data_IF_280332175534
#
_entry.id   IF_280332175534
#
_cell.length_a   1.000
_cell.length_b   1.000
_cell.length_c   1.000
_cell.angle_alpha   90.00
_cell.angle_beta   90.00
_cell.angle_gamma   90.00
#
_symmetry.space_group_name_H-M   'P 1'
#
loop_
_entity.id
_entity.type
_entity.pdbx_description
1 polymer ?
#
# COMPACT_ATOMS: atom_id res chain seq x y z
N UNK A 1 -13.32 -25.78 -14.96
CA UNK A 1 -13.31 -25.99 -14.16
C UNK A 1 -11.95 -24.64 -12.82
N UNK A 2 -10.99 -24.81 -12.86
CA UNK A 2 -10.24 -23.12 -12.42
C UNK A 2 -10.79 -22.09 -12.82
N UNK A 3 -10.52 -22.17 -13.57
CA UNK A 3 -11.01 -20.37 -14.87
C UNK A 3 -12.84 -20.23 -14.44
N UNK A 4 -13.91 -21.55 -14.18
CA UNK A 4 -15.16 -21.16 -13.55
C UNK A 4 -14.88 -20.52 -12.42
N UNK A 5 -13.90 -21.24 -11.81
CA UNK A 5 -14.09 -21.14 -10.13
C UNK A 5 -13.32 -19.64 -9.82
N UNK A 6 -12.60 -19.06 -10.39
CA UNK A 6 -12.24 -17.97 -10.16
C UNK A 6 -13.17 -16.69 -11.23
N UNK A 7 -13.71 -17.16 -11.76
CA UNK A 7 -14.78 -16.21 -12.72
C UNK A 7 -16.02 -15.81 -11.55
N UNK A 8 -15.95 -17.05 -10.75
CA UNK A 8 -17.44 -17.04 -9.95
C UNK A 8 -16.93 -16.06 -8.79
N UNK A 9 -15.88 -16.33 -8.16
CA UNK A 9 -14.98 -15.57 -6.60
C UNK A 9 -15.05 -14.05 -7.45
N UNK A 10 -14.58 -14.11 -8.54
CA UNK A 10 -13.92 -12.50 -9.02
C UNK A 10 -15.65 -11.63 -9.31
N UNK A 11 -16.58 -12.37 -10.16
CA UNK A 11 -18.06 -11.86 -10.13
C UNK A 11 -18.58 -11.54 -9.00
N UNK A 12 -18.75 -12.67 -7.64
CA UNK A 12 -19.66 -12.66 -6.46
C UNK A 12 -18.84 -11.33 -5.65
N UNK A 13 -17.43 -11.14 -5.59
CA UNK A 13 -16.67 -10.17 -5.19
C UNK A 13 -16.88 -8.88 -5.46
N UNK A 14 -16.89 -8.63 -7.11
CA UNK A 14 -17.22 -7.50 -7.41
C UNK A 14 -18.39 -6.75 -7.38
N UNK A 15 -19.76 -7.72 -7.42
CA UNK A 15 -21.23 -7.83 -6.79
C UNK A 15 -20.92 -6.77 -5.76
N UNK A 16 -20.01 -7.37 -4.39
CA UNK A 16 -20.47 -6.77 -3.00
C UNK A 16 -19.05 -5.87 -3.03
N UNK A 17 -18.01 -5.39 -3.49
CA UNK A 17 -17.20 -4.35 -3.29
C UNK A 17 -16.99 -3.70 -4.50
N UNK A 18 -16.21 -2.39 -4.86
CA UNK A 18 -15.89 -1.58 -5.93
C UNK A 18 -14.11 -2.00 -5.80
N UNK A 19 -13.69 -2.53 -6.98
CA UNK A 19 -12.67 -3.10 -7.01
C UNK A 19 -11.58 -2.12 -7.70
N UNK A 20 -10.74 -1.80 -7.07
CA UNK A 20 -9.32 -0.57 -7.53
C UNK A 20 -8.25 -0.98 -7.88
N UNK A 21 -8.01 -2.48 -7.06
CA UNK A 21 -6.29 -2.50 -7.61
C UNK A 21 -6.75 -4.08 -7.55
N UNK A 22 -5.90 -4.93 -8.82
CA UNK A 22 -5.78 -5.75 -8.77
C UNK A 22 -4.46 -6.30 -8.49
N UNK A 23 -3.64 -7.16 -8.09
CA UNK A 23 -2.16 -7.71 -7.98
C UNK A 23 -1.95 -9.03 -8.32
N UNK A 24 -0.94 -9.24 -8.98
CA UNK A 24 -0.29 -10.55 -9.67
C UNK A 24 0.73 -10.80 -9.85
N UNK A 25 1.25 -12.23 -8.68
CA UNK A 25 2.11 -12.64 -9.04
C UNK A 25 2.25 -13.49 -10.10
N UNK A 26 3.41 -13.55 -11.12
CA UNK A 26 3.58 -14.57 -12.60
C UNK A 26 2.56 -13.89 -13.88
N UNK A 27 2.45 -12.90 -14.20
CA UNK A 27 2.07 -12.10 -15.67
C UNK A 27 2.23 -13.87 -16.63
N UNK A 28 3.64 -14.20 -16.77
CA UNK A 28 3.69 -14.84 -17.62
C UNK A 28 2.69 -14.38 -19.30
N UNK A 29 2.60 -15.75 -19.87
CA UNK A 29 1.51 -15.14 -21.18
C UNK A 29 0.12 -14.38 -20.56
N UNK A 30 -0.03 -13.52 -19.77
CA UNK A 30 -1.16 -12.16 -19.40
C UNK A 30 -2.60 -13.23 -19.38
N UNK A 31 -2.92 -14.56 -19.61
CA UNK A 31 -4.49 -14.93 -19.11
C UNK A 31 -5.01 -14.94 -18.88
N UNK A 32 -4.69 -15.02 -17.05
CA UNK A 32 -5.16 -14.01 -15.91
C UNK A 32 -5.48 -13.04 -15.67
N UNK A 33 -4.28 -12.36 -15.97
CA UNK A 33 -4.38 -10.08 -16.49
C UNK A 33 -5.67 -10.14 -17.21
N UNK A 34 -5.84 -10.52 -18.57
CA UNK A 34 -7.04 -10.43 -19.39
C UNK A 34 -8.45 -10.83 -18.66
N UNK A 35 -8.26 -11.97 -18.02
CA UNK A 35 -9.24 -12.34 -17.20
C UNK A 35 -9.60 -11.33 -16.23
N UNK A 36 -8.97 -11.17 -15.24
CA UNK A 36 -8.95 -9.50 -14.42
C UNK A 36 -9.28 -8.42 -15.07
N UNK A 37 -8.99 -7.91 -16.35
CA UNK A 37 -9.62 -7.17 -16.97
C UNK A 37 -10.28 -6.73 -17.37
N UNK A 38 -11.09 -7.97 -18.18
CA UNK A 38 -12.42 -8.41 -18.52
C UNK A 38 -12.95 -7.97 -17.32
N UNK A 39 -12.87 -8.91 -16.21
CA UNK A 39 -14.41 -8.76 -15.03
C UNK A 39 -14.42 -7.41 -14.00
N UNK A 40 -13.28 -7.02 -14.38
CA UNK A 40 -12.90 -5.33 -13.61
C UNK A 40 -13.20 -4.30 -14.72
N UNK A 41 -13.98 -3.38 -14.92
CA UNK A 41 -14.09 -2.20 -16.20
C UNK A 41 -13.04 -1.36 -15.56
N UNK A 42 -12.73 -0.39 -14.64
CA UNK A 42 -11.95 0.65 -13.88
C UNK A 42 -10.61 0.09 -12.88
N UNK A 43 -10.84 -0.86 -12.64
CA UNK A 43 -9.51 -1.08 -11.65
C UNK A 43 -8.06 -1.51 -12.58
N UNK A 44 -7.28 -0.85 -11.18
CA UNK A 44 -5.53 -0.74 -12.01
C UNK A 44 -5.23 -2.55 -11.24
N UNK A 45 -5.04 -3.23 -12.86
CA UNK A 45 -3.60 -4.58 -12.83
C UNK A 45 -2.52 -3.61 -12.79
N UNK A 46 -2.15 -4.50 -11.31
CA UNK A 46 -0.22 -4.35 -11.26
C UNK A 46 0.42 -5.97 -11.13
N UNK A 47 1.10 -5.93 -12.01
CA UNK A 47 1.63 -7.19 -12.46
C UNK A 47 3.21 -7.26 -11.90
N UNK A 48 3.33 -8.09 -11.11
CA UNK A 48 4.75 -8.79 -10.51
C UNK A 48 5.25 -10.01 -11.33
N UNK A 49 6.62 -9.35 -12.01
CA UNK A 49 7.31 -10.78 -12.82
C UNK A 49 8.92 -10.98 -13.25
N UNK A 50 9.01 -11.72 -13.26
CA UNK A 50 11.08 -11.84 -13.19
C UNK A 50 11.03 -10.95 -14.77
N UNK A 51 10.46 -11.34 -15.78
CA UNK A 51 10.51 -10.84 -17.17
C UNK A 51 11.75 -11.45 -17.19
N UNK A 52 12.23 -12.74 -17.29
CA UNK A 52 13.51 -13.49 -18.01
C UNK A 52 13.04 -14.02 -19.19
N UNK A 53 11.83 -14.32 -19.23
CA UNK A 53 11.27 -14.54 -21.17
C UNK A 53 11.17 -13.73 -22.00
N UNK A 54 11.53 -12.67 -22.67
CA UNK A 54 11.38 -12.01 -23.97
C UNK A 54 10.09 -12.38 -24.45
N UNK A 55 9.51 -13.07 -24.73
CA UNK A 55 8.36 -13.40 -25.20
C UNK A 55 7.42 -12.83 -24.84
N UNK A 56 7.53 -12.90 -23.16
CA UNK A 56 6.07 -12.42 -22.09
C UNK A 56 6.07 -10.68 -22.26
N UNK A 57 7.64 -10.48 -22.47
CA UNK A 57 7.44 -8.68 -22.40
C UNK A 57 6.97 -8.15 -23.84
N UNK A 58 7.40 -8.77 -24.82
CA UNK A 58 7.22 -8.52 -26.18
C UNK A 58 5.98 -8.46 -26.76
N UNK A 59 5.25 -9.64 -26.31
CA UNK A 59 4.28 -10.31 -27.96
C UNK A 59 2.77 -9.92 -26.40
N UNK A 60 3.23 -10.70 -24.89
CA UNK A 60 1.85 -11.17 -24.66
C UNK A 60 1.28 -9.23 -23.74
N UNK A 61 2.15 -8.95 -23.22
CA UNK A 61 1.91 -7.52 -22.52
C UNK A 61 1.59 -6.52 -23.70
N UNK A 62 2.38 -6.69 -24.81
CA UNK A 62 2.08 -5.57 -25.89
C UNK A 62 0.21 -5.98 -26.25
N UNK A 63 0.07 -7.35 -26.65
CA UNK A 63 -1.38 -7.54 -26.78
C UNK A 63 -2.31 -7.01 -25.66
N UNK A 64 -2.15 -7.49 -24.52
CA UNK A 64 -3.17 -6.86 -23.49
C UNK A 64 -3.34 -5.38 -23.23
N UNK A 65 -2.26 -5.04 -23.40
CA UNK A 65 -2.11 -3.20 -23.73
C UNK A 65 -3.20 -2.61 -24.65
N UNK A 66 -2.98 -3.41 -26.05
CA UNK A 66 -3.81 -3.06 -26.92
C UNK A 66 -5.24 -3.05 -26.90
N UNK A 67 -5.29 -4.43 -26.27
CA UNK A 67 -6.75 -4.98 -25.87
C UNK A 67 -7.42 -3.70 -24.89
N UNK A 68 -6.94 -3.60 -23.67
CA UNK A 68 -7.32 -2.83 -22.66
C UNK A 68 -6.68 -1.11 -22.58
N UNK A 69 -7.28 -0.23 -22.12
CA UNK A 69 -7.11 0.48 -21.28
C UNK A 69 -5.38 0.80 -21.03
N UNK A 70 -4.49 0.50 -21.48
CA UNK A 70 -3.22 1.15 -20.91
C UNK A 70 -2.79 1.29 -19.94
N UNK A 71 -3.32 2.61 -19.80
CA UNK A 71 -2.91 3.19 -18.14
C UNK A 71 -3.84 2.51 -16.99
N UNK A 72 -4.62 1.63 -17.27
CA UNK A 72 -4.76 0.54 -16.24
C UNK A 72 -3.88 0.00 -15.67
N UNK A 73 -2.62 -0.55 -16.69
CA UNK A 73 -1.65 -1.77 -16.49
C UNK A 73 -0.16 -1.53 -16.06
N UNK A 74 -0.23 -1.62 -15.17
CA UNK A 74 1.63 -1.42 -14.10
C UNK A 74 1.75 -2.97 -14.12
N UNK A 75 3.14 -2.76 -14.52
CA UNK A 75 3.87 -3.88 -14.60
C UNK A 75 5.50 -3.31 -13.62
N UNK A 76 5.74 -4.44 -12.77
CA UNK A 76 6.99 -3.98 -12.22
C UNK A 76 7.86 -5.59 -12.09
N UNK A 77 9.05 -5.17 -12.80
CA UNK A 77 10.37 -6.07 -13.14
C UNK A 77 10.83 -6.43 -11.94
N UNK A 78 11.20 -7.17 -11.22
CA UNK A 78 11.83 -8.23 -10.80
C UNK A 78 11.17 -9.05 -10.05
N UNK A 79 12.48 -9.98 -8.90
CA UNK A 79 11.87 -10.62 -7.87
C UNK A 79 10.72 -10.18 -6.62
N UNK A 80 9.85 -10.80 -7.38
CA UNK A 80 8.14 -10.61 -6.25
C UNK A 80 8.88 -10.70 -4.66
N UNK A 81 9.86 -11.29 -4.41
CA UNK A 81 9.88 -11.40 -2.91
C UNK A 81 11.18 -9.90 -2.72
N UNK A 82 10.98 -9.39 -3.20
CA UNK A 82 12.00 -7.77 -3.30
C UNK A 82 10.70 -6.90 -3.94
N UNK A 83 10.07 -7.18 -4.72
CA UNK A 83 9.39 -6.15 -5.47
C UNK A 83 7.60 -5.58 -4.90
N UNK A 84 7.52 -6.73 -4.34
CA UNK A 84 5.92 -6.66 -3.63
C UNK A 84 6.24 -5.91 -2.40
N UNK A 85 7.13 -6.30 -1.27
CA UNK A 85 7.58 -5.18 -0.22
C UNK A 85 7.88 -3.96 -0.74
N UNK A 86 8.58 -3.50 -1.31
CA UNK A 86 8.53 -1.77 -2.04
C UNK A 86 7.44 -1.17 -2.54
N UNK A 87 6.41 -2.30 -3.22
CA UNK A 87 5.10 -1.40 -3.70
C UNK A 87 4.23 -0.79 -2.66
N UNK A 88 4.15 0.50 -3.01
CA UNK A 88 3.34 1.41 -2.07
C UNK A 88 1.55 1.16 -1.93
N UNK A 89 0.95 0.91 -2.04
CA UNK A 89 -0.57 0.76 -2.23
C UNK A 89 -1.00 -0.88 -1.44
N UNK A 90 -2.52 -0.62 -2.12
CA UNK A 90 -2.99 -1.98 -1.77
C UNK A 90 -3.75 -2.84 -3.00
N UNK A 91 -4.39 -4.00 -2.33
CA UNK A 91 -4.59 -4.65 -3.71
C UNK A 91 -6.17 -5.34 -2.77
N UNK A 92 -6.90 -5.12 -4.01
CA UNK A 92 -7.93 -5.74 -3.75
C UNK A 92 -8.42 -7.27 -4.10
N UNK A 93 -7.98 -7.36 -5.26
CA UNK A 93 -7.64 -8.93 -5.85
C UNK A 93 -6.59 -9.12 -5.70
N UNK A 94 -6.01 -10.31 -5.41
CA UNK A 94 -4.46 -10.93 -5.27
C UNK A 94 -4.67 -12.23 -6.02
N UNK A 95 -3.77 -12.02 -6.95
CA UNK A 95 -3.38 -13.58 -7.36
C UNK A 95 -1.71 -14.22 -7.44
N UNK A 96 -1.57 -15.04 -7.03
CA UNK A 96 -0.29 -15.98 -6.70
C UNK A 96 0.15 -17.10 -7.83
N UNK A 97 0.85 -16.91 -8.42
CA UNK A 97 0.77 -18.03 -9.16
C UNK A 97 2.72 -17.39 -10.20
N UNK A 98 3.42 -17.43 -8.98
CA UNK A 98 4.83 -16.95 -8.95
C UNK A 98 5.57 -18.77 -9.01
N UNK A 99 6.82 -18.63 -8.16
CA UNK A 99 7.57 -19.63 -8.36
C UNK A 99 7.36 -20.92 -7.05
N UNK A 100 6.87 -21.95 -7.74
CA UNK A 100 6.11 -22.96 -6.59
C UNK A 100 7.37 -24.14 -5.86
N UNK A 101 8.55 -23.81 -5.59
CA UNK A 101 9.26 -24.14 -4.52
C UNK A 101 10.05 -23.57 -3.70
N UNK A 102 10.51 -24.45 -3.10
CA UNK A 102 11.54 -23.71 -1.68
C UNK A 102 10.50 -22.71 -0.84
N UNK A 103 11.08 -21.41 -0.48
CA UNK A 103 10.73 -20.48 -0.02
C UNK A 103 9.47 -19.56 -0.52
N UNK A 104 9.60 -19.39 -1.44
CA UNK A 104 9.20 -18.48 -2.31
C UNK A 104 7.52 -18.25 -2.69
N UNK A 105 6.77 -19.52 -2.48
CA UNK A 105 5.95 -19.50 -2.44
C UNK A 105 5.02 -18.66 -1.02
N UNK A 106 5.76 -18.98 0.05
CA UNK A 106 5.39 -18.64 1.17
C UNK A 106 5.68 -17.36 1.44
N UNK A 107 6.64 -17.04 0.97
CA UNK A 107 7.17 -15.36 0.97
C UNK A 107 6.43 -14.60 0.63
N UNK A 108 6.33 -14.99 -0.95
CA UNK A 108 4.82 -13.81 -1.89
C UNK A 108 3.61 -14.43 -0.96
N UNK A 109 2.91 -14.95 -0.04
CA UNK A 109 1.85 -15.04 0.14
C UNK A 109 1.78 -13.67 1.56
N UNK A 110 2.95 -14.03 2.20
CA UNK A 110 3.32 -13.16 3.29
C UNK A 110 3.67 -11.54 2.98
N UNK A 111 4.19 -11.52 1.87
CA UNK A 111 4.27 -10.01 1.26
C UNK A 111 3.02 -9.34 0.78
N UNK A 112 2.30 -10.66 -0.14
CA UNK A 112 0.85 -9.87 -0.53
C UNK A 112 -0.31 -9.90 0.47
N UNK A 113 0.12 -10.74 1.75
CA UNK A 113 -1.02 -10.23 2.94
C UNK A 113 -0.76 -8.75 3.46
N UNK A 114 0.50 -8.28 3.20
CA UNK A 114 0.95 -6.69 3.84
C UNK A 114 0.19 -6.01 2.77
N UNK A 115 -0.12 -6.06 1.67
CA UNK A 115 -0.64 -5.25 0.46
C UNK A 115 -2.34 -5.21 0.50
N UNK A 116 -2.57 -6.29 1.31
CA UNK A 116 -3.93 -6.85 1.39
C UNK A 116 -4.72 -5.36 1.69
N UNK A 117 -5.80 -5.23 1.15
CA UNK A 117 -7.22 -4.06 1.40
C UNK A 117 -7.76 -4.82 2.32
N UNK A 118 -8.81 -3.98 2.77
CA UNK A 118 -9.37 -4.68 4.45
C UNK A 118 -10.63 -5.40 3.38
N UNK A 119 -11.18 -5.61 2.26
CA UNK A 119 -11.83 -6.21 1.63
C UNK A 119 -11.06 -6.78 0.21
N UNK A 120 -10.48 -7.96 0.60
CA UNK A 120 -9.58 -8.61 -0.61
C UNK A 120 -10.21 -10.03 -0.60
N UNK A 121 -9.71 -10.47 -1.95
CA UNK A 121 -9.74 -11.81 -2.63
C UNK A 121 -8.21 -12.44 -3.18
N UNK A 122 -8.12 -13.31 -2.19
CA UNK A 122 -6.93 -14.03 -2.60
C UNK A 122 -7.26 -15.53 -3.72
N UNK A 123 -6.90 -15.42 -4.76
CA UNK A 123 -6.75 -16.60 -5.70
C UNK A 123 -5.45 -17.34 -5.70
N UNK A 124 -4.99 -18.51 -5.36
CA UNK A 124 -3.48 -18.75 -5.31
C UNK A 124 -3.54 -19.89 -6.31
N UNK A 125 -2.62 -20.34 -7.25
CA UNK A 125 -2.55 -21.30 -8.53
C UNK A 125 -1.87 -22.11 -7.39
N UNK A 126 -2.26 -24.03 -8.01
CA UNK A 126 -0.77 -24.68 -7.54
C UNK A 126 -1.35 -25.59 -6.17
N UNK A 127 -2.63 -25.04 -5.85
CA UNK A 127 -2.75 -25.54 -4.08
C UNK A 127 -3.08 -27.03 -3.92
N UNK A 128 -2.08 -28.07 -4.55
CA UNK A 128 -2.48 -29.32 -4.19
C UNK A 128 -1.02 -29.86 -3.53
N UNK A 129 -1.41 -31.36 -2.96
CA UNK A 129 -0.35 -31.69 -2.38
C UNK A 129 1.13 -32.34 -3.79
N UNK A 130 0.88 -31.88 -4.96
CA UNK A 130 1.61 -31.80 -5.79
C UNK A 130 2.43 -30.71 -5.84
N UNK A 131 2.40 -29.86 -4.92
CA UNK A 131 2.67 -28.77 -4.36
C UNK A 131 3.45 -28.03 -3.21
N UNK A 132 3.85 -29.17 -2.98
CA UNK A 132 3.79 -28.63 -1.48
C UNK A 132 4.45 -27.58 -0.19
N UNK A 133 5.27 -26.85 -1.31
CA UNK A 133 6.00 -25.01 -0.95
C UNK A 133 4.66 -24.40 -0.80
N UNK A 134 3.68 -24.66 -1.74
CA UNK A 134 2.21 -24.28 -1.81
C UNK A 134 2.19 -23.87 -0.45
N UNK A 135 1.72 -25.60 -0.20
CA UNK A 135 0.95 -25.85 1.08
C UNK A 135 1.24 -25.41 2.31
N UNK A 136 2.59 -25.87 2.10
CA UNK A 136 3.04 -25.08 3.46
C UNK A 136 3.32 -23.22 3.94
N UNK A 137 3.25 -23.03 2.77
CA UNK A 137 2.92 -21.24 3.21
C UNK A 137 1.29 -21.09 3.00
N UNK A 138 0.29 -21.43 2.42
CA UNK A 138 -0.84 -21.69 3.17
C UNK A 138 -1.24 -21.88 4.48
N UNK A 139 -0.32 -23.14 5.02
CA UNK A 139 -0.23 -23.32 6.41
C UNK A 139 -0.13 -22.65 7.32
N UNK A 140 1.31 -21.89 6.96
CA UNK A 140 1.98 -20.14 7.72
C UNK A 140 0.86 -20.06 7.64
N UNK A 141 0.23 -19.26 7.01
CA UNK A 141 -0.63 -18.07 7.01
C UNK A 141 -2.34 -18.67 8.21
N UNK A 142 -2.74 -19.77 7.94
CA UNK A 142 -3.52 -20.35 8.67
C UNK A 142 -2.67 -20.80 10.10
N UNK A 143 -1.65 -21.11 10.50
CA UNK A 143 -1.15 -20.92 11.83
C UNK A 143 -0.93 -19.66 12.71
N UNK A 144 -0.80 -18.64 11.66
CA UNK A 144 -0.40 -17.28 12.04
C UNK A 144 -1.57 -16.46 12.00
N UNK A 145 -2.81 -16.96 11.74
CA UNK A 145 -4.21 -16.64 12.07
C UNK A 145 -4.18 -15.18 10.73
N UNK A 146 -3.81 -15.38 9.39
CA UNK A 146 -3.82 -14.37 8.32
C UNK A 146 -4.37 -14.36 7.06
N UNK A 147 -5.49 -15.49 7.39
CA UNK A 147 -6.83 -15.85 6.71
C UNK A 147 -7.59 -16.02 7.33
N UNK A 148 -9.19 -15.53 6.93
CA UNK A 148 -9.90 -15.50 7.43
C UNK A 148 -10.87 -16.52 7.18
N UNK A 149 -10.90 -16.84 5.43
CA UNK A 149 -11.59 -17.93 4.73
C UNK A 149 -9.91 -18.61 3.71
N UNK A 150 -10.31 -19.85 3.28
CA UNK A 150 -9.60 -20.30 2.50
C UNK A 150 -10.23 -22.06 1.94
N UNK A 151 -10.74 -22.09 0.73
CA UNK A 151 -11.11 -23.05 0.28
C UNK A 151 -9.79 -23.53 -0.74
N UNK A 152 -9.63 -25.06 -0.15
CA UNK A 152 -9.12 -25.59 -1.26
C UNK A 152 -9.70 -26.60 -2.38
N UNK A 153 -9.37 -26.35 -3.53
CA UNK A 153 -10.16 -27.01 -4.97
C UNK A 153 -9.34 -27.82 -5.30
N UNK A 154 -9.33 -29.19 -5.53
CA UNK A 154 -8.33 -30.38 -5.59
C UNK A 154 -9.08 -31.41 -6.69
N UNK A 155 -9.94 -30.68 -7.76
CA UNK A 155 -10.15 -31.60 -8.66
C UNK A 155 -9.81 -33.55 -9.06
N UNK A 156 -10.55 -34.27 -8.85
CA UNK A 156 -9.90 -35.79 -9.60
C UNK A 156 -9.85 -35.59 -10.83
N UNK A 157 -8.54 -36.88 -10.70
CA UNK A 157 -8.18 -36.81 -12.20
C UNK A 157 -7.45 -35.83 -13.18
N UNK A 158 -7.31 -34.67 -12.47
CA UNK A 158 -7.23 -33.20 -12.84
C UNK A 158 -5.92 -33.49 -13.04
N UNK A 159 -4.14 -33.94 -13.91
CA UNK A 159 -3.15 -34.10 -14.14
C UNK A 159 -2.55 -33.08 -15.35
N UNK A 160 -1.61 -32.16 -14.85
CA UNK A 160 -0.82 -31.46 -16.14
C UNK A 160 0.85 -32.37 -15.54
N UNK A 161 1.61 -32.11 -16.53
CA UNK A 161 2.94 -32.51 -16.86
C UNK A 161 3.10 -33.53 -15.19
N UNK A 162 2.04 -34.75 -14.81
CA UNK A 162 2.19 -35.71 -14.10
C UNK A 162 2.29 -35.44 -12.31
N UNK A 163 1.68 -33.78 -12.42
CA UNK A 163 1.24 -33.22 -11.37
C UNK A 163 -0.17 -32.71 -11.27
N UNK A 164 -0.83 -33.18 -9.82
CA UNK A 164 -2.31 -32.91 -9.77
C UNK A 164 -2.66 -31.95 -9.88
N UNK A 165 -3.22 -31.09 -9.92
CA UNK A 165 -3.93 -29.58 -10.24
C UNK A 165 -4.42 -29.29 -8.94
N UNK A 166 -4.47 -28.01 -8.54
CA UNK A 166 -5.77 -27.52 -6.92
C UNK A 166 -5.16 -25.83 -7.30
N UNK A 167 -6.18 -25.28 -6.83
CA UNK A 167 -6.08 -23.94 -6.66
C UNK A 167 -6.65 -23.48 -5.27
N UNK A 168 -6.43 -22.26 -4.28
CA UNK A 168 -7.36 -22.28 -3.52
C UNK A 168 -8.01 -20.83 -3.51
N UNK A 169 -9.18 -20.53 -2.95
CA UNK A 169 -9.53 -19.25 -2.41
C UNK A 169 -9.82 -18.78 -1.98
N UNK A 170 -9.69 -17.49 -1.24
CA UNK A 170 -9.98 -16.85 -0.04
C UNK A 170 -9.74 -15.55 0.41
N UNK A 171 -9.46 -15.09 1.45
CA UNK A 171 -9.03 -14.16 1.66
C UNK A 171 -7.96 -13.58 2.98
N UNK A 172 -7.01 -12.62 3.01
CA UNK A 172 -6.80 -12.33 3.69
C UNK A 172 -7.17 -11.24 4.91
N UNK A 173 -6.92 -12.20 6.94
CA UNK A 173 -7.12 -11.42 7.71
C UNK A 173 -6.31 -9.71 7.94
N UNK A 174 -7.02 -9.17 6.90
CA UNK A 174 -6.06 -7.64 7.36
C UNK A 174 -6.31 -7.11 8.79
N UNK A 175 -5.22 -7.74 9.43
CA UNK A 175 -5.45 -6.50 10.81
C UNK A 175 -4.70 -5.45 10.42
N UNK A 176 -5.61 -4.39 10.70
CA UNK A 176 -5.54 -2.99 10.06
C UNK A 176 -4.00 -2.67 10.92
N UNK A 177 -3.23 -2.72 9.17
CA UNK A 177 -2.22 -2.41 9.55
C UNK A 177 -1.89 -0.75 9.17
N UNK A 178 -2.51 -0.19 10.40
CA UNK A 178 -0.85 0.42 11.48
C UNK A 178 -0.24 -0.46 11.98
N UNK A 179 0.75 -1.20 11.58
CA UNK A 179 1.38 -1.97 12.69
C UNK A 179 1.75 -1.73 13.84
N UNK A 180 1.04 -2.33 15.05
CA UNK A 180 1.63 -2.53 16.02
C UNK A 180 3.23 -1.73 16.13
N UNK A 181 3.58 -0.65 16.58
CA UNK A 181 4.66 0.08 16.37
C UNK A 181 5.71 -0.78 16.67
N UNK A 182 7.10 -1.15 16.13
CA UNK A 182 8.10 -1.57 15.93
C UNK A 182 8.41 -1.38 17.87
N UNK A 183 8.79 -2.04 18.46
CA UNK A 183 8.66 -2.27 20.30
C UNK A 183 10.21 -1.25 20.08
N UNK A 184 11.23 -1.27 19.15
CA UNK A 184 11.69 0.35 19.33
C UNK A 184 11.96 1.36 17.92
N UNK A 185 11.97 2.40 18.32
CA UNK A 185 12.45 3.33 17.28
C UNK A 185 13.49 4.19 17.22
N UNK A 186 14.19 4.44 16.13
CA UNK A 186 15.46 5.02 16.41
C UNK A 186 15.31 6.62 16.00
N UNK A 187 15.75 8.03 16.16
CA UNK A 187 15.79 9.53 16.49
C UNK A 187 16.88 9.56 16.76
N UNK A 188 17.57 10.31 15.99
CA UNK A 188 18.98 11.32 16.09
C UNK A 188 19.89 10.54 16.90
N UNK A 189 20.24 9.05 15.99
CA UNK A 189 21.33 8.27 16.64
C UNK A 189 20.94 7.42 17.54
N UNK A 190 19.75 7.90 18.40
CA UNK A 190 19.06 7.10 19.85
C UNK A 190 17.87 5.98 19.48
N UNK A 191 18.32 4.64 20.33
CA UNK A 191 17.23 3.85 19.79
C UNK A 191 15.92 3.79 21.03
N UNK A 192 14.34 4.03 20.98
CA UNK A 192 13.54 4.34 21.76
C UNK A 192 13.11 2.87 22.27
N UNK A 193 12.80 2.79 23.16
CA UNK A 193 11.94 1.30 23.20
C UNK A 193 11.11 1.12 24.21
N UNK A 194 9.68 0.55 23.76
CA UNK A 194 8.99 0.08 24.96
C UNK A 194 8.83 -1.09 26.09
N UNK A 195 8.65 -1.11 27.14
CA UNK A 195 9.15 -1.40 28.20
C UNK A 195 9.14 -3.42 27.92
N UNK A 196 8.14 -3.94 26.52
CA UNK A 196 8.28 -5.26 26.28
C UNK A 196 9.32 -5.56 24.76
N UNK A 197 10.21 -4.57 24.70
CA UNK A 197 11.10 -4.58 23.76
C UNK A 197 12.53 -5.64 24.26
N UNK A 198 12.94 -6.71 22.91
CA UNK A 198 14.03 -7.62 23.75
C UNK A 198 14.97 -7.63 22.69
N UNK A 199 14.98 -6.58 21.77
CA UNK A 199 15.75 -6.66 20.54
C UNK A 199 17.74 -5.86 21.34
N UNK A 200 18.51 -5.86 20.41
CA UNK A 200 19.86 -6.31 21.30
C UNK A 200 20.78 -4.36 21.46
N UNK A 201 20.07 -3.60 21.34
CA UNK A 201 20.34 -2.54 21.63
C UNK A 201 18.97 -1.40 22.34
N UNK A 202 18.83 -0.87 23.40
CA UNK A 202 18.36 0.12 23.75
C UNK A 202 18.33 1.28 24.73
N UNK A 203 18.51 2.52 23.98
CA UNK A 203 19.18 3.74 24.76
C UNK A 203 18.28 4.51 25.72
N UNK A 204 17.17 4.47 25.31
CA UNK A 204 15.91 5.12 26.31
C UNK A 204 14.94 4.03 26.40
N UNK A 205 14.46 3.85 27.71
CA UNK A 205 13.68 2.77 28.16
C UNK A 205 11.97 4.05 28.44
N UNK A 206 11.07 3.31 27.76
CA UNK A 206 10.00 4.22 28.57
C UNK A 206 9.67 3.36 29.66
N UNK A 207 9.08 3.75 30.77
CA UNK A 207 8.83 2.95 31.76
C UNK A 207 6.56 2.68 31.58
N UNK A 208 6.27 3.39 30.84
CA UNK A 208 4.63 3.55 31.13
C UNK A 208 3.97 2.58 30.07
N UNK A 209 2.87 1.63 30.21
CA UNK A 209 2.17 0.87 29.62
C UNK A 209 1.31 1.71 28.37
N UNK A 210 1.45 1.25 27.13
CA UNK A 210 0.97 1.31 26.01
C UNK A 210 -0.55 1.13 26.24
N UNK A 211 -1.21 2.10 25.85
CA UNK A 211 -3.15 2.03 25.92
C UNK A 211 -3.38 2.80 24.53
N UNK A 212 -4.78 2.03 24.67
CA UNK A 212 -5.82 2.95 23.28
C UNK A 212 -5.54 3.74 23.22
N UNK A 213 -5.90 4.51 24.28
CA UNK A 213 -6.07 5.90 24.88
C UNK A 213 -5.09 6.69 25.20
N UNK A 214 -3.94 6.04 25.31
CA UNK A 214 -2.56 7.38 25.83
C UNK A 214 -1.22 6.55 24.97
N UNK A 215 -0.85 7.82 24.32
CA UNK A 215 0.93 7.59 23.98
C UNK A 215 1.83 7.41 24.80
N UNK A 216 1.53 7.60 26.19
CA UNK A 216 2.40 7.87 27.39
C UNK A 216 3.33 6.72 27.24
N UNK A 217 3.38 5.46 26.85
CA UNK A 217 4.84 4.89 26.02
C UNK A 217 5.59 5.09 25.00
N UNK A 218 5.26 6.32 24.22
CA UNK A 218 6.13 6.69 23.34
C UNK A 218 7.01 8.14 23.90
N UNK A 219 6.44 8.60 25.52
CA UNK A 219 6.77 9.92 25.96
C UNK A 219 8.20 9.03 26.27
N UNK A 220 9.40 9.99 26.42
CA UNK A 220 10.22 10.18 27.17
C UNK A 220 10.37 12.26 27.44
N UNK A 221 11.30 12.48 28.73
CA UNK A 221 12.05 13.87 29.13
C UNK A 221 12.68 13.97 27.92
N UNK A 222 13.47 13.44 26.93
CA UNK A 222 14.34 14.39 26.27
C UNK A 222 13.64 14.43 24.70
N UNK A 223 12.14 13.63 24.19
CA UNK A 223 11.91 13.72 22.62
C UNK A 223 10.29 14.04 22.93
N UNK A 224 9.95 13.99 23.85
CA UNK A 224 8.10 14.21 24.53
C UNK A 224 7.73 13.08 23.09
N UNK A 225 6.20 12.99 23.25
CA UNK A 225 5.64 11.26 22.48
C UNK A 225 6.69 11.43 20.52
N UNK A 226 6.89 11.25 20.66
CA UNK A 226 7.85 10.17 19.48
C UNK A 226 6.78 9.46 18.48
N UNK A 227 5.67 9.02 19.56
CA UNK A 227 5.14 8.20 17.98
C UNK A 227 3.39 8.08 18.66
N UNK A 228 2.77 7.87 17.91
CA UNK A 228 1.11 7.49 18.15
C UNK A 228 0.40 6.50 18.36
N UNK A 229 -0.62 5.83 19.00
CA UNK A 229 -1.27 4.88 18.70
C UNK A 229 -1.64 4.77 17.05
N UNK A 230 -1.43 3.55 16.56
CA UNK A 230 -2.47 3.12 15.58
C UNK A 230 -3.75 3.77 15.31
N UNK A 231 -4.43 3.18 15.96
CA UNK A 231 -6.15 3.29 16.77
C UNK A 231 -6.22 4.51 16.40
N UNK A 232 -5.43 5.83 17.07
CA UNK A 232 -5.39 7.28 17.34
C UNK A 232 -5.21 8.02 16.11
N UNK A 233 -4.30 7.53 15.74
CA UNK A 233 -3.48 7.97 14.35
C UNK A 233 -4.69 7.76 13.16
N UNK A 234 -5.12 6.41 13.06
CA UNK A 234 -6.56 6.43 12.07
C UNK A 234 -7.58 6.96 12.52
N UNK A 235 -8.45 7.24 13.66
CA UNK A 235 -9.02 7.52 14.16
C UNK A 235 -8.69 9.52 13.99
N UNK A 236 -7.68 9.89 14.20
CA UNK A 236 -7.51 11.13 13.32
C UNK A 236 -7.66 11.53 12.26
N UNK A 237 -7.10 10.63 11.03
CA UNK A 237 -7.01 10.72 9.73
C UNK A 237 -8.86 10.48 9.66
N UNK A 238 -9.54 9.68 10.17
CA UNK A 238 -11.06 9.58 9.53
C UNK A 238 -11.40 10.52 10.22
N UNK A 239 -11.44 11.62 11.14
CA UNK A 239 -12.16 12.97 11.67
C UNK A 239 -11.70 14.04 10.52
N UNK A 240 -10.63 14.53 10.24
CA UNK A 240 -9.80 15.36 9.26
C UNK A 240 -10.42 14.40 8.00
N UNK A 241 -10.46 13.28 7.29
CA UNK A 241 -11.04 13.36 6.10
C UNK A 241 -12.90 13.54 6.01
N UNK A 242 -13.51 12.86 7.38
CA UNK A 242 -14.64 13.99 7.47
C UNK A 242 -15.09 15.55 7.29
N UNK A 243 -14.14 15.78 7.72
CA UNK A 243 -13.94 17.45 8.12
C UNK A 243 -13.82 18.16 6.70
N UNK A 244 -13.18 17.39 5.64
CA UNK A 244 -12.70 17.78 4.57
C UNK A 244 -13.58 17.97 3.59
N UNK A 245 -13.97 16.43 2.95
CA UNK A 245 -14.98 16.00 2.47
C UNK A 245 -16.75 16.90 2.31
N UNK A 246 -17.28 17.41 4.22
CA UNK A 246 -17.83 18.32 4.05
C UNK A 246 -17.75 19.57 3.86
N UNK A 247 -16.59 20.19 3.59
CA UNK A 247 -16.06 21.60 3.14
C UNK A 247 -15.78 21.97 1.85
N UNK A 248 -16.66 22.86 1.76
CA UNK A 248 -16.73 23.86 0.77
C UNK A 248 -15.74 24.61 0.30
N UNK A 249 -14.10 24.81 0.73
CA UNK A 249 -13.70 26.10 0.41
C UNK A 249 -13.11 25.94 -0.52
N UNK A 250 -12.00 26.73 -0.43
CA UNK A 250 -10.98 27.22 -1.59
C UNK A 250 -9.36 27.45 -0.56
N UNK A 251 -9.66 27.76 0.39
CA UNK A 251 -8.52 28.05 1.07
C UNK A 251 -8.87 27.28 2.72
N UNK A 252 -7.20 26.98 3.83
CA UNK A 252 -7.41 27.02 5.01
C UNK A 252 -6.91 28.15 5.19
N UNK A 253 -7.27 29.40 5.64
CA UNK A 253 -6.57 30.43 6.43
C UNK A 253 -5.33 30.92 5.67
N UNK A 254 -5.01 30.19 4.51
CA UNK A 254 -3.82 30.61 3.98
C UNK A 254 -2.66 32.37 4.29
N UNK A 255 -4.25 33.45 3.70
CA UNK A 255 -3.75 34.78 4.04
C UNK A 255 -3.72 35.28 5.40
N UNK A 256 -4.61 34.66 6.22
CA UNK A 256 -4.50 34.99 7.12
C UNK A 256 -3.64 34.53 8.28
N UNK A 257 -2.85 33.46 8.28
CA UNK A 257 -1.87 32.77 8.24
C UNK A 257 -0.58 33.95 7.92
N UNK A 258 -0.83 33.85 6.69
CA UNK A 258 0.48 35.13 5.96
C UNK A 258 0.61 36.40 6.06
N UNK A 259 -0.66 37.02 6.77
CA UNK A 259 -0.82 38.29 7.64
C UNK A 259 -0.20 37.94 8.86
N UNK A 260 -0.79 37.08 9.44
CA UNK A 260 -0.10 37.00 10.98
C UNK A 260 1.71 36.95 11.12
N UNK A 261 1.98 36.23 9.91
CA UNK A 261 3.65 35.47 10.14
C UNK A 261 4.29 37.08 8.74
N UNK A 262 3.52 38.30 8.62
CA UNK A 262 3.99 39.29 8.12
C UNK A 262 4.85 39.19 6.40
N UNK A 263 4.06 38.46 6.09
CA UNK A 263 4.43 37.65 4.82
C UNK A 263 5.27 37.36 4.65
N UNK A 264 5.77 36.25 5.80
CA UNK A 264 7.21 35.43 5.33
C UNK A 264 8.36 36.66 5.20
N UNK A 265 8.10 37.63 5.61
CA UNK A 265 9.42 38.94 5.40
C UNK A 265 10.78 38.48 5.97
N UNK A 266 10.86 37.49 7.19
CA UNK A 266 12.34 37.13 7.52
C UNK A 266 12.63 36.04 6.97
N UNK A 267 12.19 35.53 5.94
CA UNK A 267 12.60 33.97 5.05
C UNK A 267 13.31 34.61 3.78
N UNK A 268 14.63 33.92 3.78
CA UNK A 268 15.60 34.79 2.42
C UNK A 268 14.60 34.70 1.00
N UNK A 269 14.99 35.09 0.06
CA UNK A 269 14.07 35.16 -1.51
C UNK A 269 14.62 33.34 -2.04
N UNK A 270 15.52 33.32 -1.42
CA UNK A 270 15.90 31.75 -2.05
C UNK A 270 16.06 30.91 -0.44
N UNK A 271 14.95 30.11 -0.97
CA UNK A 271 14.85 29.14 0.40
C UNK A 271 15.82 27.92 0.52
N UNK A 272 16.17 27.34 -0.91
CA UNK A 272 17.12 26.10 -1.18
C UNK A 272 16.26 24.62 -0.98
N UNK A 273 15.84 23.84 0.07
CA UNK A 273 14.90 22.40 -0.58
C UNK A 273 14.19 22.77 1.17
N UNK A 274 12.85 22.76 0.49
CA UNK A 274 11.98 23.00 1.84
C UNK A 274 11.05 21.87 1.75
N UNK A 275 10.53 21.57 3.28
CA UNK A 275 9.62 20.74 3.29
C UNK A 275 8.07 21.12 4.69
N UNK A 276 7.26 20.80 4.22
CA UNK A 276 6.04 20.84 4.97
C UNK A 276 5.58 19.51 5.04
N UNK A 277 5.20 19.59 6.72
CA UNK A 277 4.57 18.58 7.27
C UNK A 277 3.43 19.27 7.74
N UNK A 278 2.35 18.18 7.34
CA UNK A 278 1.13 18.06 7.88
C UNK A 278 0.39 19.42 6.52
N UNK A 279 0.56 19.35 5.41
CA UNK A 279 -0.01 20.53 4.59
C UNK A 279 -1.65 20.76 4.37
N UNK A 280 -2.37 19.54 5.04
CA UNK A 280 -3.54 19.81 4.13
C UNK A 280 -3.78 19.84 2.98
N UNK A 281 -5.11 19.91 2.56
CA UNK A 281 -5.34 20.15 0.96
C UNK A 281 -4.95 21.38 0.27
N UNK A 282 -4.62 22.08 0.88
CA UNK A 282 -4.40 23.46 0.87
C UNK A 282 -2.72 24.39 0.71
N UNK A 283 -1.68 23.32 1.36
CA UNK A 283 -0.36 23.89 1.31
C UNK A 283 0.02 25.36 1.90
N UNK A 284 0.60 25.56 3.17
CA UNK A 284 0.80 27.26 3.46
C UNK A 284 2.06 27.49 2.65
N UNK A 285 2.66 26.11 1.78
CA UNK A 285 3.89 26.87 0.56
C UNK A 285 3.47 27.80 -0.19
N UNK A 286 1.89 27.63 -0.99
CA UNK A 286 1.48 28.19 -2.04
C UNK A 286 1.75 30.11 -1.41
N UNK A 287 0.86 30.10 -0.02
CA UNK A 287 1.36 31.76 -0.15
C UNK A 287 3.03 32.54 0.81
N UNK A 288 4.03 31.26 0.93
CA UNK A 288 5.28 31.23 1.85
C UNK A 288 5.74 31.29 -0.04
N UNK A 289 5.58 30.96 -0.81
CA UNK A 289 6.16 31.14 -2.22
C UNK A 289 6.22 32.64 -2.97
N UNK A 290 5.23 33.45 -2.31
CA UNK A 290 5.24 34.54 -3.21
C UNK A 290 6.09 35.44 -3.15
N UNK A 291 6.77 35.80 -3.98
CA UNK A 291 8.13 36.75 -3.97
C UNK A 291 9.28 35.85 -3.73
N UNK A 292 9.42 34.66 -3.70
CA UNK A 292 10.66 33.73 -3.14
C UNK A 292 10.79 32.55 -3.86
N UNK A 293 11.94 32.19 -3.99
CA UNK A 293 12.08 30.44 -4.46
C UNK A 293 12.48 29.55 -3.97
N UNK A 294 12.26 28.40 -3.98
CA UNK A 294 12.64 26.78 -3.74
C UNK A 294 13.20 26.39 -4.56
N UNK A 295 14.47 25.56 -4.56
CA UNK A 295 15.30 24.40 -5.32
C UNK A 295 14.18 23.31 -5.34
N UNK A 296 13.73 22.88 -4.30
CA UNK A 296 12.92 21.45 -3.93
C UNK A 296 11.49 21.68 -2.87
N UNK A 297 10.31 21.20 -2.92
CA UNK A 297 9.51 21.64 -2.05
C UNK A 297 8.56 19.80 -1.66
N UNK A 298 9.61 19.37 -0.25
CA UNK A 298 8.43 17.75 -0.04
C UNK A 298 7.23 17.95 0.90
N UNK A 299 6.33 17.52 0.37
CA UNK A 299 4.87 17.78 1.14
C UNK A 299 5.25 16.77 2.06
N UNK A 300 5.00 16.29 3.05
CA UNK A 300 4.61 14.86 3.81
C UNK A 300 2.98 15.12 4.52
N UNK A 301 2.15 14.64 3.83
CA UNK A 301 0.97 14.67 3.92
C UNK A 301 0.16 13.23 3.75
N UNK A 302 -0.45 12.89 4.84
CA UNK A 302 -0.64 11.20 4.82
C UNK A 302 -1.82 11.57 4.26
N UNK A 303 -3.19 12.40 4.10
CA UNK A 303 -4.11 11.97 3.69
C UNK A 303 -3.74 13.10 1.93
N UNK A 304 -2.78 12.84 1.34
CA UNK A 304 -2.88 13.55 0.32
C UNK A 304 -3.16 13.43 -0.94
N UNK A 305 -3.73 12.06 -0.98
CA UNK A 305 -4.17 11.37 -2.05
C UNK A 305 -5.72 11.13 -1.99
N UNK A 306 -6.04 11.21 -0.79
CA UNK A 306 -7.68 11.87 -0.62
C UNK A 306 -8.01 13.17 -0.61
N UNK A 307 -7.05 14.21 -0.34
CA UNK A 307 -7.50 15.21 -0.69
C UNK A 307 -7.49 15.52 -2.46
N UNK A 308 -6.36 14.85 -3.19
CA UNK A 308 -6.35 15.19 -4.52
C UNK A 308 -7.58 14.59 -5.47
N UNK A 309 -7.97 13.56 -4.52
CA UNK A 309 -9.49 12.76 -5.30
C UNK A 309 -10.35 13.72 -4.77
N UNK A 310 -10.89 13.86 -3.41
CA UNK A 310 -12.59 14.18 -2.92
C UNK A 310 -12.40 15.69 -2.77
N UNK A 311 -11.07 16.32 -2.55
CA UNK A 311 -11.25 17.68 -2.41
C UNK A 311 -11.48 18.64 -3.05
N UNK A 312 -12.52 19.24 -3.57
CA UNK A 312 -12.95 20.13 -4.76
C UNK A 312 -12.11 20.92 -5.05
N UNK A 313 -11.47 21.75 -4.52
CA UNK A 313 -10.41 22.79 -4.66
C UNK A 313 -9.06 22.54 -4.18
N UNK A 314 -8.48 21.63 -3.88
CA UNK A 314 -7.50 20.88 -3.15
C UNK A 314 -6.79 21.29 -4.34
N UNK A 315 -5.28 21.86 -3.58
CA UNK A 315 -4.32 22.96 -4.41
C UNK A 315 -3.20 22.21 -5.06
N UNK A 316 -3.14 21.09 -4.42
CA UNK A 316 -2.12 19.89 -5.10
C UNK A 316 -2.45 19.43 -6.80
N UNK A 317 -4.08 19.81 -7.19
CA UNK A 317 -4.07 19.45 -8.33
C UNK A 317 -3.59 20.68 -9.46
N UNK A 318 -3.42 21.60 -8.62
CA UNK A 318 -2.91 22.71 -9.90
C UNK A 318 -1.30 22.62 -9.77
N UNK A 319 -0.45 21.90 -9.33
CA UNK A 319 0.79 21.99 -9.03
C UNK A 319 1.15 20.13 -9.44
N UNK A 320 2.63 20.42 -10.68
CA UNK A 320 2.78 18.89 -11.01
C UNK A 320 3.71 18.36 -9.73
N UNK A 321 3.06 17.37 -8.82
CA UNK A 321 3.42 17.03 -7.54
C UNK A 321 3.43 15.51 -8.29
N UNK A 322 5.08 14.90 -7.85
CA UNK A 322 5.40 13.64 -8.00
C UNK A 322 5.21 12.53 -6.55
N UNK A 323 4.58 11.71 -6.89
CA UNK A 323 4.13 10.73 -5.72
C UNK A 323 5.67 10.12 -5.30
N UNK A 324 5.88 10.31 -4.19
CA UNK A 324 7.14 9.56 -3.94
C UNK A 324 6.95 8.30 -2.81
N UNK A 325 5.88 8.54 -2.05
CA UNK A 325 5.82 7.50 -1.37
C UNK A 325 3.72 7.32 -1.26
N UNK A 326 2.97 6.74 -0.05
CA UNK A 326 2.05 6.68 0.23
C UNK A 326 1.45 8.18 0.90
N UNK A 327 2.84 8.54 2.01
CA UNK A 327 2.90 9.56 2.64
C UNK A 327 3.29 10.97 2.08
N UNK A 328 4.26 11.15 0.80
CA UNK A 328 5.19 11.88 0.19
C UNK A 328 4.42 12.59 -1.12
N UNK A 329 4.21 13.54 -1.18
CA UNK A 329 4.50 14.49 -2.45
C UNK A 329 5.52 15.34 -2.41
N UNK A 330 6.37 14.93 -3.78
CA UNK A 330 7.21 15.55 -4.28
C UNK A 330 7.54 16.82 -5.37
N UNK A 331 7.39 17.94 -4.61
CA UNK A 331 7.43 18.81 -5.67
C UNK A 331 8.47 19.86 -6.49
N UNK A 332 9.29 19.35 -7.40
CA UNK A 332 10.87 19.83 -7.70
C UNK A 332 9.95 20.87 -8.91
N UNK A 333 10.74 22.18 -8.24
CA UNK A 333 10.59 23.50 -9.38
C UNK A 333 10.91 23.29 -11.37
#
# INVERSE_FOLDING_TARGET
MQIESYISAIKNFTEKYEVQTICEIGFAGGHSATLFLLLTNTASYIGFDMWDQPVYETTALAWVRKQFNYRRIVLIKGDSTKTVPQFQGKCDIIHIDGAHHAHFPETDMKNMARVASENNLLLMDDCSKSWPAVLKGVEYLKTNDLLDNIDMHVPEGWIYRGAQKGWCIGSYKVKNQCTYMPYSFTFLDKTFCTPSWHGHKCEVYSTKSCSKLSDECFYSNITGTLSVSCERWHGAQKVEQITWDKRVTSTDRNEAHAKSFNYYKSLPKLLGNVIEVGAGPFTQAQTILQGKTAASITLIEPMAFHYMTNVKNCFYKKWKFWKYSDYDLIYTS
#
